data_IF_708266198835
#
_entry.id   IF_708266198835
#
_cell.length_a   1.000
_cell.length_b   1.000
_cell.length_c   1.000
_cell.angle_alpha   90.00
_cell.angle_beta   90.00
_cell.angle_gamma   90.00
#
_symmetry.space_group_name_H-M   'P 1'
#
loop_
_entity.id
_entity.type
_entity.pdbx_description
1 polymer ?
#
# COMPACT_ATOMS: atom_id res chain seq x y z
N UNK A 1 3.97 -7.63 6.06
CA UNK A 1 4.70 -7.44 4.84
C UNK A 1 3.84 -6.79 3.72
N UNK A 2 4.80 -5.74 2.93
CA UNK A 2 4.07 -5.46 1.69
C UNK A 2 5.04 -5.36 0.55
N UNK A 3 4.48 -4.91 -0.83
CA UNK A 3 5.27 -3.91 -2.18
C UNK A 3 4.66 -3.39 -2.78
N UNK A 4 5.21 -1.88 -2.62
CA UNK A 4 4.27 -1.03 -3.51
C UNK A 4 5.24 -0.98 -4.54
N UNK A 5 4.35 -0.76 -6.08
CA UNK A 5 4.90 -0.51 -7.51
C UNK A 5 4.08 0.69 -8.12
N UNK A 6 4.65 1.78 -8.63
CA UNK A 6 3.65 2.16 -9.38
C UNK A 6 3.77 1.99 -11.14
N UNK A 7 1.94 1.85 -11.04
CA UNK A 7 1.38 1.29 -12.26
C UNK A 7 1.78 1.24 -13.24
N UNK A 8 2.13 2.77 -14.14
CA UNK A 8 2.12 2.82 -15.01
C UNK A 8 3.79 2.16 -15.51
N UNK A 9 4.86 2.29 -14.21
CA UNK A 9 6.06 2.09 -14.52
C UNK A 9 6.83 0.67 -14.65
N UNK A 10 5.86 0.18 -13.36
CA UNK A 10 5.97 -1.62 -12.83
C UNK A 10 6.84 -1.02 -11.48
N UNK A 11 7.65 0.42 -11.38
CA UNK A 11 8.88 0.29 -10.08
C UNK A 11 7.91 0.18 -8.95
N UNK A 12 8.86 -0.63 -8.37
CA UNK A 12 8.68 -0.88 -6.69
C UNK A 12 9.26 0.26 -6.08
N UNK A 13 8.42 1.02 -5.08
CA UNK A 13 9.00 2.67 -4.43
C UNK A 13 9.36 1.99 -3.02
N UNK A 14 8.67 0.85 -2.64
CA UNK A 14 8.76 0.23 -1.04
C UNK A 14 8.62 -1.09 -0.84
N UNK A 15 9.34 -1.53 0.03
CA UNK A 15 8.63 -2.85 -0.26
C UNK A 15 9.17 -3.39 1.66
N UNK A 16 8.36 -4.13 2.43
CA UNK A 16 8.96 -4.44 3.96
C UNK A 16 9.81 -5.66 3.87
N UNK A 17 9.62 -6.53 2.45
CA UNK A 17 10.99 -7.65 1.75
C UNK A 17 11.89 -7.51 1.89
N UNK A 18 11.73 -6.42 0.99
CA UNK A 18 13.29 -6.02 0.76
C UNK A 18 14.16 -5.24 2.60
N UNK A 19 13.44 -5.27 3.04
CA UNK A 19 14.22 -4.64 4.62
C UNK A 19 14.10 -5.92 5.44
N UNK A 20 13.87 -6.85 4.64
CA UNK A 20 13.62 -8.58 5.88
C UNK A 20 12.87 -8.56 7.35
N UNK A 21 11.54 -7.58 7.34
CA UNK A 21 11.18 -7.41 8.79
C UNK A 21 9.37 -6.62 8.31
N UNK A 22 8.35 -7.25 9.25
CA UNK A 22 6.91 -6.88 9.03
C UNK A 22 7.28 -5.91 9.88
N UNK A 23 5.95 -5.13 9.34
CA UNK A 23 5.53 -3.59 10.30
C UNK A 23 4.22 -3.59 10.45
N UNK A 24 4.55 -2.98 11.98
CA UNK A 24 3.23 -2.74 12.27
C UNK A 24 2.70 -1.02 12.18
N UNK A 25 1.80 -1.13 11.63
CA UNK A 25 0.58 0.21 11.87
C UNK A 25 -0.69 0.05 12.12
N UNK A 26 -0.92 1.24 12.83
CA UNK A 26 -2.32 1.35 12.98
C UNK A 26 -3.13 1.65 11.52
N UNK A 27 -4.02 1.18 11.54
CA UNK A 27 -5.04 0.91 9.64
C UNK A 27 -5.24 2.67 9.38
N UNK A 28 -5.85 3.03 10.44
CA UNK A 28 -6.32 4.70 10.36
C UNK A 28 -5.24 5.57 10.23
N UNK A 29 -3.94 5.27 10.26
CA UNK A 29 -2.78 6.25 10.14
C UNK A 29 -2.18 5.90 8.46
N UNK A 30 -3.06 5.15 7.57
CA UNK A 30 -2.72 4.76 6.26
C UNK A 30 -3.29 5.57 5.12
N UNK A 31 -2.98 5.21 3.96
CA UNK A 31 -3.36 5.73 2.82
C UNK A 31 -4.89 5.26 2.77
N UNK A 32 -6.28 6.01 2.16
CA UNK A 32 -7.00 5.72 2.04
C UNK A 32 -7.56 4.16 1.69
N UNK A 33 -7.14 4.33 0.43
CA UNK A 33 -7.21 2.82 -0.18
C UNK A 33 -6.84 1.41 0.41
N UNK A 34 -5.49 1.44 1.61
CA UNK A 34 -4.95 0.72 2.47
C UNK A 34 -6.33 0.39 3.25
N UNK A 35 -6.87 1.73 3.80
CA UNK A 35 -7.94 1.44 5.05
C UNK A 35 -9.36 0.89 4.08
N UNK A 36 -9.68 1.02 3.13
CA UNK A 36 -10.85 0.54 2.56
C UNK A 36 -10.65 -1.03 1.64
N UNK A 37 -9.13 -1.40 1.64
CA UNK A 37 -8.96 -2.74 1.02
C UNK A 37 -8.79 -3.65 1.58
N UNK A 38 -7.51 -3.37 3.08
CA UNK A 38 -7.26 -4.38 4.13
C UNK A 38 -8.31 -5.07 4.95
N UNK A 39 -9.62 -4.25 5.40
CA UNK A 39 -10.41 -5.24 6.04
C UNK A 39 -10.97 -6.33 5.35
N UNK A 40 -11.54 -6.87 5.81
CA UNK A 40 -12.09 -8.54 5.29
C UNK A 40 -10.48 -9.65 4.92
N UNK A 41 -8.84 -9.18 4.87
CA UNK A 41 -8.24 -10.01 4.91
C UNK A 41 -8.38 -10.97 6.28
N UNK A 42 -7.77 -12.11 5.91
CA UNK A 42 -7.23 -13.20 6.45
C UNK A 42 -6.26 -12.96 7.21
N UNK A 43 -5.54 -13.33 8.46
CA UNK A 43 -4.09 -14.01 8.93
C UNK A 43 -3.95 -14.65 8.46
N UNK A 44 -2.10 -14.67 7.75
CA UNK A 44 -1.65 -15.57 6.74
C UNK A 44 -2.08 -15.31 5.13
N UNK A 45 -2.98 -14.38 4.89
CA UNK A 45 -3.89 -14.25 3.55
C UNK A 45 -3.17 -12.74 2.44
N UNK A 46 -2.68 -13.05 1.72
CA UNK A 46 -2.36 -12.05 0.67
C UNK A 46 -3.29 -11.27 -0.25
N UNK A 47 -3.21 -10.06 -0.25
CA UNK A 47 -4.64 -9.34 -1.35
C UNK A 47 -3.65 -8.26 -1.62
N UNK A 48 -3.77 -8.22 -3.21
CA UNK A 48 -3.17 -7.04 -4.18
C UNK A 48 -3.73 -5.88 -4.18
N UNK A 49 -3.51 -4.63 -4.04
CA UNK A 49 -4.68 -3.73 -4.26
C UNK A 49 -4.14 -2.53 -5.38
N UNK A 50 -5.10 -2.26 -6.03
CA UNK A 50 -4.69 -1.36 -7.01
C UNK A 50 -5.72 -0.23 -6.76
N UNK A 51 -5.08 1.34 -6.64
CA UNK A 51 -4.80 2.68 -5.65
C UNK A 51 -4.99 3.32 -6.51
N UNK A 52 -6.34 4.02 -6.99
CA UNK A 52 -6.16 5.36 -7.85
C UNK A 52 -5.30 6.82 -6.78
N UNK A 53 -5.20 8.01 -7.20
CA UNK A 53 -4.45 9.03 -7.07
C UNK A 53 -5.54 9.35 -5.73
N UNK A 54 -6.51 9.58 -5.68
CA UNK A 54 -7.26 10.20 -4.84
C UNK A 54 -7.37 9.16 -3.44
N UNK A 55 -7.40 8.08 -3.03
CA UNK A 55 -7.12 6.93 -2.20
C UNK A 55 -5.43 6.45 -2.04
N UNK A 56 -4.75 7.39 -2.26
CA UNK A 56 -3.14 7.39 -2.14
C UNK A 56 -2.64 8.83 -1.71
N UNK A 57 -1.97 9.34 -2.77
CA UNK A 57 -1.30 10.19 -2.24
C UNK A 57 -1.65 11.46 -2.93
N UNK A 58 -2.83 11.63 -3.61
CA UNK A 58 -3.45 12.88 -3.93
C UNK A 58 -3.06 13.23 -5.64
N UNK A 59 -3.93 14.19 -5.81
CA UNK A 59 -3.91 13.96 -7.22
C UNK A 59 -2.19 14.65 -7.25
N UNK A 60 -2.12 14.99 -8.83
CA UNK A 60 -0.68 15.75 -9.59
C UNK A 60 -0.70 17.05 -8.38
N UNK A 61 0.56 17.49 -8.40
CA UNK A 61 0.98 18.70 -7.96
C UNK A 61 0.76 18.81 -6.45
N UNK A 62 0.41 17.26 -5.83
CA UNK A 62 0.18 17.48 -4.57
C UNK A 62 1.48 17.17 -3.37
N UNK A 63 2.19 17.95 -3.78
CA UNK A 63 3.85 17.88 -2.84
C UNK A 63 4.29 16.83 -2.69
N UNK A 64 3.88 15.77 -3.26
CA UNK A 64 4.54 13.83 -2.80
C UNK A 64 5.38 13.53 -3.95
N UNK A 65 6.19 12.91 -3.71
CA UNK A 65 6.81 11.99 -5.11
C UNK A 65 5.67 10.97 -6.06
N UNK A 66 4.67 10.69 -5.08
CA UNK A 66 3.84 9.96 -5.34
C UNK A 66 2.84 10.13 -5.99
N UNK A 67 1.99 11.59 -5.78
CA UNK A 67 1.41 12.35 -6.06
C UNK A 67 0.75 12.34 -7.43
N UNK A 68 -0.38 12.36 -7.68
CA UNK A 68 -0.58 11.52 -9.01
C UNK A 68 -0.91 10.29 -9.94
N UNK A 69 -0.17 9.42 -9.25
CA UNK A 69 -0.11 7.98 -9.35
C UNK A 69 -0.93 6.83 -9.14
N UNK A 70 -0.98 6.31 -9.63
CA UNK A 70 -1.69 5.30 -9.34
C UNK A 70 -0.84 3.62 -8.74
N UNK A 71 -1.41 3.47 -7.53
CA UNK A 71 -0.55 2.56 -7.13
C UNK A 71 -1.49 1.05 -7.32
N UNK A 72 0.17 0.02 -6.84
CA UNK A 72 -0.65 -1.16 -6.72
C UNK A 72 0.89 -1.57 -5.47
N UNK A 73 -0.49 -2.18 -4.74
CA UNK A 73 0.69 -3.07 -3.40
C UNK A 73 -0.26 -4.27 -3.31
N UNK A 74 1.38 -5.30 -2.79
CA UNK A 74 1.01 -6.68 -2.36
C UNK A 74 1.04 -6.61 -0.64
N UNK A 75 -0.21 -7.24 -0.27
CA UNK A 75 0.04 -6.93 1.22
C UNK A 75 -0.03 -8.58 1.86
N UNK A 76 0.44 -8.86 2.54
CA UNK A 76 0.56 -9.94 3.46
C UNK A 76 -0.13 -9.71 4.99
N UNK A 77 -1.11 -9.94 5.44
CA UNK A 77 -1.05 -10.22 7.01
C UNK A 77 -0.63 -11.06 7.48
N UNK A 78 0.23 -10.40 8.58
CA UNK A 78 0.86 -11.64 9.33
C UNK A 78 0.33 -11.41 10.88
N UNK A 79 -0.30 -10.46 10.96
CA UNK A 79 -0.75 -10.10 12.15
C UNK A 79 -1.66 -9.12 12.88
N UNK A 80 -2.98 -9.43 13.24
CA UNK A 80 -4.00 -8.28 13.52
C UNK A 80 -3.61 -8.04 15.33
N UNK A 81 -3.25 -7.01 15.89
CA UNK A 81 -3.34 -6.55 17.33
C UNK A 81 -4.20 -5.28 17.62
#
# INVERSE_FOLDING_TARGET
HYAGVEFESGEEFDSSWGRGETIQFPLRGLIQGWQDGIPGMKVGGRRELTIPPHLAYGPAGGGHFLSGKSLIFIIDLVAVG
#
